data_IF_208840349164
#
_entry.id   IF_208840349164
#
_cell.length_a   1.000
_cell.length_b   1.000
_cell.length_c   1.000
_cell.angle_alpha   90.00
_cell.angle_beta   90.00
_cell.angle_gamma   90.00
#
_symmetry.space_group_name_H-M   'P 1'
#
loop_
_entity.id
_entity.type
_entity.pdbx_description
1 polymer ?
#
# COMPACT_ATOMS: atom_id res chain seq x y z
N UNK A 1 -20.70 -9.46 10.68
CA UNK A 1 -20.04 -9.39 9.65
C UNK A 1 -18.57 -9.74 9.59
N UNK A 2 -18.59 -10.39 8.90
CA UNK A 2 -16.78 -10.59 8.53
C UNK A 2 -15.84 -9.34 8.16
N UNK A 3 -15.09 -8.68 8.60
CA UNK A 3 -14.44 -8.09 7.45
C UNK A 3 -13.57 -7.79 6.58
N UNK A 4 -14.45 -7.40 5.26
CA UNK A 4 -13.53 -7.49 3.53
C UNK A 4 -12.38 -7.09 4.13
N UNK A 5 -11.50 -8.19 3.55
CA UNK A 5 -10.24 -8.14 3.45
C UNK A 5 -9.59 -7.94 1.67
N UNK A 6 -9.21 -6.91 1.10
CA UNK A 6 -8.91 -6.77 -0.05
C UNK A 6 -7.01 -6.77 -0.41
N UNK A 7 -6.53 -7.02 -0.83
CA UNK A 7 -5.19 -7.58 -0.92
C UNK A 7 -4.55 -7.05 -2.57
N UNK A 8 -3.68 -6.03 -2.26
CA UNK A 8 -2.81 -5.66 -3.26
C UNK A 8 -1.55 -5.09 -3.48
N UNK A 9 -0.77 -4.67 -4.57
CA UNK A 9 0.61 -4.33 -4.77
C UNK A 9 0.71 -3.09 -5.18
N UNK A 10 2.24 -2.94 -4.36
CA UNK A 10 3.12 -1.32 -4.55
C UNK A 10 3.16 -0.68 -5.73
N UNK A 11 2.59 -0.68 -6.82
CA UNK A 11 2.56 -0.39 -8.23
C UNK A 11 2.56 -1.78 -9.34
N UNK A 12 3.04 -1.58 -10.60
CA UNK A 12 3.14 -2.19 -11.54
C UNK A 12 4.55 -2.50 -12.44
N UNK A 13 5.27 -1.37 -12.76
CA UNK A 13 6.09 -0.92 -13.70
C UNK A 13 7.69 -1.19 -13.42
N UNK A 14 7.47 -2.39 -13.16
CA UNK A 14 9.00 -2.84 -12.40
C UNK A 14 9.63 -3.46 -13.78
N UNK A 15 11.44 -3.08 -13.72
CA UNK A 15 12.13 -3.44 -15.09
C UNK A 15 12.27 -5.08 -14.72
N UNK A 16 12.98 -5.29 -13.92
CA UNK A 16 12.99 -6.99 -13.19
C UNK A 16 12.01 -7.55 -13.25
N UNK A 17 10.76 -6.97 -13.32
CA UNK A 17 9.46 -8.32 -13.48
C UNK A 17 9.65 -9.01 -14.87
N UNK A 18 9.89 -8.64 -16.04
CA UNK A 18 10.03 -9.02 -17.42
C UNK A 18 10.79 -10.38 -17.06
N UNK A 19 10.30 -11.26 -17.80
CA UNK A 19 11.08 -13.16 -17.30
C UNK A 19 10.13 -13.78 -16.81
N UNK A 20 9.87 -12.73 -15.27
CA UNK A 20 9.24 -13.40 -13.86
C UNK A 20 7.81 -13.06 -14.03
N UNK A 21 6.84 -12.05 -13.77
CA UNK A 21 5.69 -11.56 -14.14
C UNK A 21 5.30 -11.40 -15.50
N UNK A 22 5.71 -11.30 -16.21
CA UNK A 22 5.65 -10.29 -17.48
C UNK A 22 6.55 -11.19 -18.50
N UNK A 23 5.86 -12.59 -18.81
CA UNK A 23 6.53 -13.46 -19.96
C UNK A 23 6.43 -13.02 -20.94
N UNK A 24 4.92 -12.25 -21.85
CA UNK A 24 5.14 -12.09 -23.07
C UNK A 24 5.79 -10.28 -22.24
N UNK A 25 6.62 -9.85 -23.03
CA UNK A 25 6.87 -7.94 -22.47
C UNK A 25 5.81 -7.58 -23.82
N UNK A 26 5.14 -7.98 -24.23
CA UNK A 26 4.44 -6.75 -24.62
C UNK A 26 3.08 -6.62 -23.93
N UNK A 27 2.80 -7.14 -22.95
CA UNK A 27 1.49 -7.18 -22.24
C UNK A 27 1.05 -5.62 -21.46
N UNK A 28 0.28 -5.57 -21.98
CA UNK A 28 -0.41 -4.66 -20.49
C UNK A 28 -0.10 -4.62 -19.45
N UNK A 29 0.74 -4.08 -18.81
CA UNK A 29 0.98 -4.38 -17.32
C UNK A 29 -0.06 -4.55 -15.91
N UNK A 30 -0.56 -3.18 -16.48
CA UNK A 30 -1.71 -2.66 -15.59
C UNK A 30 -2.77 -4.03 -15.72
N UNK A 31 -3.30 -4.03 -17.08
CA UNK A 31 -4.40 -4.94 -17.32
C UNK A 31 -4.33 -6.65 -16.58
N UNK A 32 -2.64 -6.70 -16.97
CA UNK A 32 -2.36 -7.99 -16.60
C UNK A 32 -2.13 -8.24 -15.03
N UNK A 33 -1.69 -7.35 -13.95
CA UNK A 33 -1.45 -7.41 -12.54
C UNK A 33 -2.78 -7.25 -12.09
N UNK A 34 -3.75 -6.54 -12.79
CA UNK A 34 -5.02 -6.13 -11.66
C UNK A 34 -6.09 -7.34 -12.11
N UNK A 35 -5.46 -8.32 -13.01
CA UNK A 35 -6.29 -9.89 -12.86
C UNK A 35 -5.54 -10.55 -11.62
N UNK A 36 -4.72 -10.47 -10.63
CA UNK A 36 -4.63 -11.20 -9.85
C UNK A 36 -4.98 -10.43 -8.48
N UNK A 37 -5.01 -9.24 -8.40
CA UNK A 37 -5.34 -8.95 -6.75
C UNK A 37 -6.12 -7.76 -7.13
N UNK A 38 -6.85 -7.42 -5.93
CA UNK A 38 -8.24 -6.75 -5.65
C UNK A 38 -7.34 -4.87 -5.63
N UNK A 39 -6.54 -4.81 -5.87
CA UNK A 39 -6.27 -3.06 -5.49
C UNK A 39 -4.53 -3.16 -6.14
N UNK A 40 -4.62 -1.75 -6.19
CA UNK A 40 -2.87 -1.18 -6.70
C UNK A 40 -2.73 -0.11 -6.13
N UNK A 41 -1.65 0.30 -5.54
CA UNK A 41 -1.08 1.56 -5.15
C UNK A 41 -0.15 2.24 -5.74
N UNK A 42 -0.66 3.11 -6.35
CA UNK A 42 -0.11 4.38 -7.52
C UNK A 42 0.86 5.22 -6.43
N UNK A 43 2.26 4.42 -6.87
CA UNK A 43 3.26 5.33 -6.54
C UNK A 43 4.23 6.32 -7.45
N UNK A 44 4.14 6.74 -8.85
CA UNK A 44 4.27 7.44 -9.40
C UNK A 44 3.93 8.72 -8.92
N UNK A 45 2.92 8.93 -8.25
CA UNK A 45 2.48 10.28 -7.74
C UNK A 45 3.11 11.16 -6.59
N UNK A 46 3.93 9.92 -5.87
CA UNK A 46 4.70 10.17 -4.83
C UNK A 46 6.04 11.40 -5.66
N UNK A 47 6.21 11.03 -6.94
CA UNK A 47 7.29 11.81 -7.28
C UNK A 47 6.64 12.78 -8.92
N UNK A 48 5.44 13.29 -9.11
CA UNK A 48 5.13 13.70 -10.10
C UNK A 48 3.22 13.34 -9.53
N UNK A 49 2.45 15.00 -9.97
CA UNK A 49 1.13 14.76 -9.21
C UNK A 49 0.65 14.23 -11.25
N UNK A 50 -0.33 13.42 -10.42
CA UNK A 50 -0.98 13.05 -11.81
C UNK A 50 -1.58 13.33 -12.63
N UNK A 51 -2.08 13.53 -13.84
CA UNK A 51 -2.82 13.83 -14.78
C UNK A 51 -4.34 13.18 -15.17
N UNK A 52 -5.10 14.04 -15.44
CA UNK A 52 -6.23 13.42 -15.35
C UNK A 52 -6.35 12.14 -17.00
N UNK A 53 -5.94 12.88 -17.62
CA UNK A 53 -5.87 11.71 -18.78
C UNK A 53 -4.96 10.46 -18.66
N UNK A 54 -4.62 10.18 -17.92
CA UNK A 54 -3.56 9.63 -16.97
C UNK A 54 -4.50 8.28 -16.42
N UNK A 55 -4.84 9.02 -15.60
CA UNK A 55 -6.25 8.73 -14.77
C UNK A 55 -7.13 7.90 -15.30
N UNK A 56 -7.64 8.73 -15.98
CA UNK A 56 -8.88 8.39 -17.39
C UNK A 56 -8.51 7.09 -17.79
N UNK A 57 -7.28 6.39 -18.51
CA UNK A 57 -6.38 5.30 -19.27
C UNK A 57 -6.95 4.43 -18.27
N UNK A 58 -6.07 4.83 -17.09
CA UNK A 58 -5.87 3.58 -15.98
C UNK A 58 -7.23 3.02 -15.48
N UNK A 59 -8.67 4.12 -15.61
CA UNK A 59 -9.98 3.82 -15.57
C UNK A 59 -10.41 2.58 -16.93
N UNK A 60 -10.64 2.81 -18.31
CA UNK A 60 -10.63 2.47 -18.70
C UNK A 60 -9.75 0.96 -18.95
N UNK A 61 -8.71 1.10 -18.86
CA UNK A 61 -8.11 -0.33 -18.94
C UNK A 61 -8.52 -1.46 -17.84
N UNK A 62 -9.05 -1.00 -16.85
CA UNK A 62 -9.48 -1.78 -15.78
C UNK A 62 -10.61 -1.79 -15.51
N UNK A 63 -11.20 -1.27 -16.51
CA UNK A 63 -13.04 -1.01 -16.45
C UNK A 63 -13.95 -2.76 -16.64
N UNK A 64 -13.12 -3.29 -16.68
CA UNK A 64 -13.57 -5.33 -16.81
C UNK A 64 -13.67 -5.71 -15.48
N UNK A 65 -13.57 -4.69 -14.72
CA UNK A 65 -12.97 -5.67 -12.97
C UNK A 65 -13.86 -4.61 -11.75
N UNK A 66 -15.43 -4.61 -12.01
CA UNK A 66 -15.99 -3.55 -11.08
C UNK A 66 -15.57 -3.14 -9.65
N UNK A 67 -14.95 -4.54 -9.16
CA UNK A 67 -14.55 -4.39 -7.69
C UNK A 67 -13.37 -3.70 -7.70
N UNK A 68 -12.56 -4.01 -8.19
CA UNK A 68 -10.94 -3.39 -8.59
C UNK A 68 -10.71 -2.24 -8.23
N UNK A 69 -9.94 -1.75 -7.38
CA UNK A 69 -9.60 -0.24 -6.94
C UNK A 69 -8.22 0.24 -6.97
N UNK A 70 -8.36 1.77 -7.19
CA UNK A 70 -6.90 2.12 -6.61
C UNK A 70 -6.75 2.89 -5.39
N UNK A 71 -4.96 2.81 -4.82
CA UNK A 71 -4.45 3.51 -4.08
C UNK A 71 -3.82 4.49 -4.53
N UNK A 72 -3.51 5.27 -3.71
CA UNK A 72 -2.33 6.19 -4.54
C UNK A 72 -1.38 7.18 -3.30
N UNK A 73 -0.49 7.50 -3.13
CA UNK A 73 0.74 7.65 -2.73
C UNK A 73 0.68 9.37 -2.75
N UNK A 74 0.43 10.16 -1.55
CA UNK A 74 0.80 11.70 -1.73
C UNK A 74 2.27 12.26 -2.12
N UNK A 75 2.22 13.04 -2.62
CA UNK A 75 3.66 14.06 -3.62
C UNK A 75 4.55 14.02 -2.16
N UNK A 76 6.07 13.59 -2.60
CA UNK A 76 7.05 13.40 -1.36
C UNK A 76 7.44 15.09 -0.85
N UNK A 77 7.11 16.51 -1.60
CA UNK A 77 7.11 17.28 -1.42
C UNK A 77 5.77 18.12 -0.04
N UNK A 78 4.98 17.02 0.15
CA UNK A 78 4.33 17.22 1.51
C UNK A 78 5.07 16.37 1.99
N UNK A 79 5.35 15.76 2.17
CA UNK A 79 5.81 14.52 3.41
C UNK A 79 7.38 14.52 3.64
N UNK A 80 8.13 14.46 2.89
CA UNK A 80 9.54 14.74 2.83
C UNK A 80 10.35 15.73 2.97
N UNK A 81 9.85 16.70 2.19
CA UNK A 81 10.43 18.05 2.32
C UNK A 81 9.93 19.04 2.95
N UNK A 82 8.45 18.73 3.29
CA UNK A 82 7.85 19.49 4.56
C UNK A 82 7.28 21.04 3.60
N UNK A 83 6.60 20.55 2.67
CA UNK A 83 6.09 21.87 1.58
C UNK A 83 5.00 21.84 1.15
N UNK A 84 4.42 22.30 1.58
CA UNK A 84 2.76 22.02 0.92
C UNK A 84 2.87 22.92 -0.38
N UNK A 85 2.93 22.87 -1.23
CA UNK A 85 2.71 23.86 -2.54
C UNK A 85 1.24 23.66 -2.98
N UNK A 86 0.22 25.61 -3.04
CA UNK A 86 -1.15 25.02 -3.09
C UNK A 86 -0.94 24.37 -4.54
N UNK A 87 -0.64 24.45 -5.84
CA UNK A 87 -0.03 24.18 -7.09
C UNK A 87 -0.67 22.68 -7.06
N UNK A 88 0.60 22.48 -6.45
CA UNK A 88 0.57 20.45 -6.38
C UNK A 88 -0.57 20.25 -5.90
N UNK A 89 -1.33 20.88 -4.90
CA UNK A 89 -2.57 20.43 -4.62
C UNK A 89 -3.44 20.51 -5.26
N UNK A 90 -3.73 21.40 -6.20
CA UNK A 90 -4.79 21.49 -7.41
C UNK A 90 -4.59 20.49 -8.35
N UNK A 91 -3.69 20.22 -8.42
CA UNK A 91 -2.86 18.90 -9.69
C UNK A 91 -3.29 17.74 -8.84
N UNK A 92 -2.85 17.71 -7.81
CA UNK A 92 -3.75 16.16 -7.28
C UNK A 92 -5.23 16.14 -7.40
N UNK A 93 -5.82 17.27 -6.69
CA UNK A 93 -7.58 17.12 -7.08
C UNK A 93 -8.03 16.83 -8.72
N UNK A 94 -7.62 17.65 -9.34
CA UNK A 94 -7.62 17.55 -11.26
C UNK A 94 -7.61 16.31 -11.58
N UNK A 95 -6.11 16.21 -10.99
CA UNK A 95 -5.56 14.54 -11.75
C UNK A 95 -6.25 13.48 -11.19
N UNK A 96 -7.12 13.38 -10.13
CA UNK A 96 -7.10 12.41 -9.31
C UNK A 96 -9.17 12.66 -9.49
N UNK A 97 -9.79 13.48 -10.31
CA UNK A 97 -11.18 13.87 -10.75
C UNK A 97 -12.03 12.64 -11.25
N UNK A 98 -11.19 11.69 -12.33
CA UNK A 98 -12.04 10.72 -12.99
C UNK A 98 -12.49 9.66 -12.24
N UNK A 99 -11.30 9.13 -11.39
CA UNK A 99 -11.15 8.48 -9.94
C UNK A 99 -12.24 8.79 -8.80
N UNK A 100 -11.71 9.98 -8.33
CA UNK A 100 -13.21 10.42 -7.71
C UNK A 100 -14.57 9.73 -8.18
N UNK A 101 -15.23 10.29 -8.87
CA UNK A 101 -16.26 10.14 -10.08
C UNK A 101 -16.70 8.62 -9.90
N UNK A 102 -15.65 7.85 -10.31
CA UNK A 102 -15.94 6.68 -10.46
C UNK A 102 -15.74 5.85 -9.43
N UNK A 103 -15.70 6.42 -7.99
CA UNK A 103 -15.11 5.42 -6.82
C UNK A 103 -14.25 4.43 -7.04
N UNK A 104 -13.20 4.77 -7.63
CA UNK A 104 -12.54 3.67 -7.91
C UNK A 104 -10.65 4.54 -7.10
N UNK A 105 -10.60 5.68 -6.32
CA UNK A 105 -9.68 5.67 -5.53
C UNK A 105 -9.98 5.37 -3.81
N UNK A 106 -9.91 4.49 -2.94
CA UNK A 106 -10.23 4.45 -1.93
C UNK A 106 -9.37 4.83 -1.09
N UNK A 107 -8.16 4.96 -1.50
CA UNK A 107 -7.32 5.66 -0.10
C UNK A 107 -5.72 6.62 -0.64
N UNK A 108 -5.65 7.77 -0.11
CA UNK A 108 -4.33 8.21 -0.56
C UNK A 108 -3.51 8.31 0.51
N UNK A 109 -2.59 7.99 0.38
CA UNK A 109 -1.39 7.56 1.70
C UNK A 109 -0.55 8.67 1.80
N UNK A 110 -0.31 9.72 3.53
CA UNK A 110 0.78 10.31 3.35
C UNK A 110 1.66 9.47 4.17
N UNK A 111 2.20 8.89 3.30
CA UNK A 111 3.85 8.19 4.02
C UNK A 111 5.02 9.49 3.99
N UNK A 112 5.08 9.07 5.70
CA UNK A 112 6.14 10.13 6.22
C UNK A 112 7.35 9.42 6.24
N UNK A 113 8.81 10.20 6.44
CA UNK A 113 10.40 9.40 6.78
C UNK A 113 10.05 9.10 8.05
N UNK A 114 11.04 8.30 8.59
CA UNK A 114 11.31 7.77 9.67
C UNK A 114 11.92 8.58 10.66
N UNK A 115 12.12 9.91 10.66
CA UNK A 115 13.04 10.82 11.22
C UNK A 115 11.74 11.96 11.46
N UNK A 116 10.14 11.53 11.02
CA UNK A 116 8.79 12.68 11.35
C UNK A 116 8.40 11.90 12.31
N UNK A 117 9.03 12.98 13.55
CA UNK A 117 8.20 12.51 15.37
C UNK A 117 7.22 13.15 15.52
N UNK A 118 6.53 12.74 16.15
CA UNK A 118 5.70 13.49 17.28
C UNK A 118 5.95 14.81 17.64
N UNK A 119 5.23 16.55 17.54
CA UNK A 119 5.32 17.02 18.30
C UNK A 119 4.64 18.51 17.44
N UNK A 120 4.64 19.50 18.21
CA UNK A 120 3.83 20.77 17.73
C UNK A 120 3.98 20.73 16.08
N UNK A 121 5.03 21.45 15.73
CA UNK A 121 5.53 21.66 14.21
C UNK A 121 4.38 20.23 13.43
N UNK A 122 5.34 19.10 13.53
CA UNK A 122 4.81 17.74 13.12
C UNK A 122 3.38 17.67 12.81
N UNK A 123 2.53 18.08 14.20
CA UNK A 123 1.03 17.80 14.36
C UNK A 123 0.59 19.03 13.64
N UNK A 124 0.96 20.35 13.33
CA UNK A 124 0.42 21.35 12.46
C UNK A 124 0.77 20.93 11.07
N UNK A 125 1.82 20.73 10.67
CA UNK A 125 2.14 20.25 9.26
C UNK A 125 1.01 19.05 8.95
N UNK A 126 0.68 17.75 9.39
CA UNK A 126 -0.18 16.64 9.01
C UNK A 126 -1.64 17.56 9.19
N UNK A 127 -2.23 18.86 10.02
CA UNK A 127 -3.40 18.98 10.13
C UNK A 127 -3.58 20.02 9.13
N UNK A 128 -2.25 20.91 8.33
CA UNK A 128 -2.38 21.34 6.82
C UNK A 128 -2.75 20.54 6.27
N UNK A 129 -2.17 19.39 5.60
CA UNK A 129 -1.91 18.30 4.70
C UNK A 129 -3.64 17.84 4.90
N UNK A 130 -4.22 17.08 5.84
CA UNK A 130 -5.13 16.77 6.44
C UNK A 130 -6.60 17.82 5.98
N UNK A 131 -6.12 18.81 5.99
CA UNK A 131 -7.23 19.66 5.97
C UNK A 131 -7.45 20.34 3.79
N UNK A 132 -6.46 20.12 3.75
CA UNK A 132 -6.82 19.89 2.19
C UNK A 132 -7.01 18.89 1.12
N UNK A 133 -7.24 17.76 1.81
CA UNK A 133 -7.42 16.40 1.02
C UNK A 133 -8.68 15.93 1.72
N UNK A 134 -8.71 16.05 3.05
CA UNK A 134 -10.22 15.54 3.30
C UNK A 134 -11.47 15.12 3.22
N UNK A 135 -11.45 16.31 2.04
CA UNK A 135 -12.67 16.42 1.66
C UNK A 135 -13.05 15.41 0.27
N UNK A 136 -12.23 15.25 -0.03
CA UNK A 136 -12.10 14.53 -1.56
C UNK A 136 -11.73 12.83 -1.24
N UNK A 137 -10.83 12.94 -0.28
CA UNK A 137 -9.69 11.79 -0.35
C UNK A 137 -9.92 11.28 1.43
N UNK A 138 -10.30 9.48 1.15
CA UNK A 138 -9.82 9.50 2.69
C UNK A 138 -8.79 8.83 2.33
N UNK A 139 -8.16 9.77 4.01
CA UNK A 139 -6.44 9.69 4.19
C UNK A 139 -5.87 8.44 4.97
N UNK A 140 -4.76 7.83 4.57
CA UNK A 140 -4.16 6.74 5.30
C UNK A 140 -2.87 7.89 5.77
N UNK A 141 -2.31 7.55 6.78
CA UNK A 141 -0.92 8.59 7.66
C UNK A 141 0.02 6.80 7.65
N UNK A 142 0.70 7.08 7.58
CA UNK A 142 1.76 6.16 7.68
C UNK A 142 3.10 6.90 8.04
N UNK A 143 2.90 6.47 9.37
CA UNK A 143 4.15 7.17 10.72
C UNK A 143 5.05 5.72 10.86
N UNK A 144 6.16 6.16 10.67
CA UNK A 144 7.27 5.28 10.97
C UNK A 144 8.16 5.70 12.48
N UNK A 145 8.08 6.36 13.18
CA UNK A 145 8.58 6.87 14.48
C UNK A 145 7.45 7.21 15.50
N UNK A 146 8.28 6.41 16.42
CA UNK A 146 7.70 5.52 17.65
C UNK A 146 7.10 6.51 18.71
N UNK A 147 7.40 7.70 18.44
CA UNK A 147 6.81 8.98 19.59
C UNK A 147 5.09 9.40 18.92
N UNK A 148 4.85 8.86 17.76
CA UNK A 148 3.53 8.78 17.66
C UNK A 148 2.60 7.91 17.85
N UNK A 149 2.94 6.60 18.95
CA UNK A 149 2.41 5.79 19.98
C UNK A 149 1.77 6.17 20.97
N UNK A 150 1.86 7.44 21.68
CA UNK A 150 1.20 7.66 23.22
C UNK A 150 -0.23 8.15 22.43
N UNK A 151 -0.89 7.91 23.51
CA UNK A 151 -2.26 8.14 22.99
C UNK A 151 -2.64 9.96 22.98
N UNK A 152 -2.21 10.14 23.64
CA UNK A 152 -2.69 12.00 22.90
C UNK A 152 -1.78 12.08 21.33
N UNK A 153 -1.20 11.57 20.93
CA UNK A 153 -0.83 11.43 19.12
C UNK A 153 -1.90 10.56 18.84
N UNK A 154 -2.37 9.18 19.43
CA UNK A 154 -3.16 8.40 18.80
C UNK A 154 -4.60 9.18 18.83
N UNK A 155 -5.05 10.02 19.27
CA UNK A 155 -6.21 10.94 20.08
C UNK A 155 -6.34 12.21 18.97
N UNK A 156 -4.86 12.54 18.83
CA UNK A 156 -5.21 13.87 17.76
C UNK A 156 -4.89 13.20 15.99
N UNK A 157 -4.87 12.06 15.95
CA UNK A 157 -4.66 11.28 14.24
C UNK A 157 -6.28 10.94 14.67
N UNK A 158 -6.73 10.09 15.30
CA UNK A 158 -8.22 10.04 15.39
C UNK A 158 -8.82 11.40 15.45
N UNK A 159 -8.97 12.59 15.95
CA UNK A 159 -9.39 14.00 15.89
C UNK A 159 -9.21 14.30 14.46
N UNK A 160 -8.21 14.00 13.33
CA UNK A 160 -8.14 14.46 12.62
C UNK A 160 -9.24 13.66 11.05
N UNK A 161 -9.52 12.55 11.13
CA UNK A 161 -10.38 11.47 10.94
C UNK A 161 -9.50 10.58 10.21
N UNK A 162 -7.94 10.71 10.15
CA UNK A 162 -7.48 10.15 9.35
C UNK A 162 -7.45 8.27 10.10
N UNK A 163 -6.78 7.56 8.69
CA UNK A 163 -6.79 6.09 8.94
C UNK A 163 -5.20 5.68 9.58
N UNK A 164 -4.59 5.18 10.55
CA UNK A 164 -2.83 5.46 10.91
C UNK A 164 -3.14 3.50 10.06
N UNK A 165 -2.08 3.92 9.10
CA UNK A 165 -1.19 2.75 8.60
C UNK A 165 -0.88 1.57 9.61
N UNK A 166 -1.08 0.34 9.25
CA UNK A 166 -0.35 -0.75 10.35
C UNK A 166 1.10 -0.93 9.48
N UNK A 167 1.93 -1.92 9.93
CA UNK A 167 3.09 -1.63 8.99
C UNK A 167 3.70 -3.52 9.55
N UNK A 168 4.20 -3.77 8.19
CA UNK A 168 5.31 -5.32 8.77
C UNK A 168 6.72 -4.93 7.66
N UNK A 169 7.59 -4.19 8.86
CA UNK A 169 8.83 -4.02 8.30
C UNK A 169 9.77 -4.31 9.35
N UNK A 170 10.99 -4.10 8.67
CA UNK A 170 12.31 -4.07 9.87
C UNK A 170 12.30 -3.11 11.03
N UNK A 171 12.19 -3.32 12.33
CA UNK A 171 12.00 -2.22 13.34
C UNK A 171 13.43 -1.90 13.86
N UNK A 172 13.74 -0.79 14.36
CA UNK A 172 14.85 -0.63 15.42
C UNK A 172 13.81 0.02 16.90
N UNK A 173 14.72 0.81 17.30
CA UNK A 173 14.70 1.23 18.58
C UNK A 173 13.78 2.86 18.40
N UNK A 174 13.48 2.90 17.53
CA UNK A 174 12.68 4.17 17.39
C UNK A 174 11.67 4.41 16.12
N UNK A 175 11.73 2.55 15.84
CA UNK A 175 10.53 2.37 14.98
C UNK A 175 9.00 2.55 15.64
N UNK A 176 8.35 3.25 14.64
CA UNK A 176 6.76 2.44 15.15
C UNK A 176 6.38 0.79 15.11
N UNK A 177 5.84 0.86 16.66
CA UNK A 177 5.53 -0.80 16.70
C UNK A 177 4.55 -1.31 17.22
N UNK A 178 3.24 -0.16 16.97
CA UNK A 178 1.86 -0.70 17.58
C UNK A 178 1.45 -1.77 16.85
N UNK A 179 1.18 -2.92 17.63
CA UNK A 179 1.31 -4.31 16.43
C UNK A 179 -0.49 -4.33 16.10
N UNK A 180 -1.22 -3.70 16.59
CA UNK A 180 -2.86 -3.68 15.94
C UNK A 180 -2.88 -1.85 16.15
N UNK A 181 -2.89 -0.83 15.55
CA UNK A 181 -3.75 0.54 15.28
C UNK A 181 -4.93 0.63 15.03
N UNK A 182 -6.13 1.29 15.67
CA UNK A 182 -7.17 0.78 15.48
C UNK A 182 -7.54 2.22 14.97
N UNK A 183 -6.75 3.11 14.78
CA UNK A 183 -7.00 4.76 14.71
C UNK A 183 -7.90 4.69 13.15
N UNK A 184 -9.34 5.12 13.26
CA UNK A 184 -9.72 5.10 11.23
C UNK A 184 -10.69 4.07 11.20
N UNK A 185 -11.64 4.19 9.95
CA UNK A 185 -12.83 3.84 9.80
C UNK A 185 -12.71 2.70 9.08
N UNK A 186 -12.03 2.94 8.07
CA UNK A 186 -10.81 1.22 7.49
C UNK A 186 -9.56 1.19 7.77
N UNK A 187 -9.34 0.17 7.97
CA UNK A 187 -8.02 -0.12 7.96
C UNK A 187 -7.01 -0.27 6.88
N UNK A 188 -5.64 0.21 6.97
CA UNK A 188 -4.50 -0.21 6.03
C UNK A 188 -3.78 -0.33 6.49
N UNK A 189 -3.05 -1.49 5.51
CA UNK A 189 -1.67 -2.58 6.52
C UNK A 189 -0.79 -2.33 4.90
N UNK A 190 0.26 -1.78 5.30
CA UNK A 190 1.72 -2.56 4.53
C UNK A 190 3.06 -3.65 4.46
N UNK A 191 3.30 -4.32 3.81
CA UNK A 191 4.48 -5.49 4.43
C UNK A 191 5.59 -4.87 3.30
N UNK A 192 6.47 -4.75 4.11
CA UNK A 192 7.41 -4.02 3.29
C UNK A 192 8.55 -5.16 3.15
N UNK A 193 8.62 -6.28 3.41
CA UNK A 193 9.21 -7.32 3.80
C UNK A 193 10.25 -6.89 5.11
N UNK A 194 11.01 -7.47 5.82
CA UNK A 194 11.75 -8.06 6.47
C UNK A 194 13.24 -8.07 6.57
N UNK A 195 13.99 -7.15 5.70
CA UNK A 195 15.79 -7.28 5.70
C UNK A 195 16.26 -6.36 6.18
N UNK A 196 16.60 -6.61 7.48
CA UNK A 196 16.98 -5.20 8.72
C UNK A 196 18.15 -5.31 8.28
N UNK A 197 19.08 -6.48 7.45
CA UNK A 197 20.35 -5.80 7.49
C UNK A 197 20.39 -4.63 6.02
N UNK A 198 19.41 -4.58 4.94
CA UNK A 198 19.87 -3.79 4.11
C UNK A 198 18.64 -2.69 4.46
N UNK A 199 17.93 -2.53 5.22
CA UNK A 199 16.99 -1.61 5.46
C UNK A 199 17.32 -0.38 6.40
N UNK A 200 18.31 -0.53 7.17
CA UNK A 200 19.14 0.17 7.90
C UNK A 200 20.27 0.69 7.35
N UNK A 201 20.90 0.31 6.57
CA UNK A 201 22.03 0.56 5.33
C UNK A 201 21.74 1.53 4.64
N UNK A 202 22.36 2.28 3.62
CA UNK A 202 22.68 2.75 2.52
C UNK A 202 22.62 2.36 1.16
N UNK A 203 21.84 1.16 1.23
CA UNK A 203 21.14 0.02 0.46
C UNK A 203 20.56 0.39 -0.76
N UNK A 204 20.41 -0.16 -2.13
CA UNK A 204 19.27 0.43 -3.57
C UNK A 204 18.17 0.04 -2.60
N UNK A 205 17.42 0.80 -3.39
CA UNK A 205 15.85 0.34 -3.24
C UNK A 205 15.42 -0.95 -3.49
N UNK A 206 15.93 -1.34 -4.15
CA UNK A 206 15.70 -3.24 -4.82
C UNK A 206 15.97 -4.05 -3.72
N UNK A 207 17.65 -3.76 -3.14
CA UNK A 207 18.08 -4.38 -1.87
C UNK A 207 17.19 -4.46 -0.74
N UNK A 208 16.97 -3.04 -0.67
CA UNK A 208 16.26 -2.93 0.62
C UNK A 208 14.39 -3.92 0.89
N UNK A 209 13.97 -3.95 -0.25
CA UNK A 209 12.43 -4.46 -0.49
C UNK A 209 12.78 -5.85 -1.14
N UNK A 210 14.31 -6.36 -0.87
CA UNK A 210 14.27 -7.98 -1.62
C UNK A 210 14.41 -9.09 -0.53
N UNK A 211 12.94 -9.33 -0.64
CA UNK A 211 12.37 -9.74 0.91
C UNK A 211 11.43 -10.67 0.47
N UNK A 212 11.12 -11.96 0.34
CA UNK A 212 9.66 -13.16 0.29
C UNK A 212 9.69 -13.79 1.72
N UNK A 213 8.73 -13.65 2.24
CA UNK A 213 7.89 -13.71 3.32
C UNK A 213 7.62 -15.23 3.17
N UNK A 214 8.28 -16.09 4.02
CA UNK A 214 7.61 -17.39 4.45
C UNK A 214 6.27 -17.94 5.00
N UNK A 215 6.01 -19.00 4.73
CA UNK A 215 4.33 -19.21 5.40
C UNK A 215 4.31 -19.28 6.91
N UNK A 216 4.91 -19.50 7.77
CA UNK A 216 5.73 -18.53 8.81
C UNK A 216 4.84 -17.57 9.08
N UNK A 217 5.31 -16.99 8.49
CA UNK A 217 5.30 -14.98 8.47
C UNK A 217 4.32 -14.81 7.92
N UNK A 218 3.74 -14.81 6.91
CA UNK A 218 2.03 -15.10 6.03
C UNK A 218 1.47 -14.99 7.18
N UNK A 219 1.31 -16.37 7.89
CA UNK A 219 -0.09 -17.22 8.73
C UNK A 219 0.02 -16.12 10.07
N UNK A 220 1.37 -15.52 10.29
CA UNK A 220 1.72 -14.45 11.74
C UNK A 220 0.70 -13.12 11.28
N UNK A 221 0.90 -12.82 10.12
CA UNK A 221 0.28 -11.69 9.13
C UNK A 221 -0.89 -11.85 8.94
N UNK A 222 -1.49 -12.82 8.38
CA UNK A 222 -2.70 -13.24 8.50
C UNK A 222 -3.70 -13.30 10.11
N UNK A 223 -2.87 -13.57 10.98
CA UNK A 223 -3.35 -13.25 12.51
C UNK A 223 -3.51 -11.93 12.89
N UNK A 224 -2.79 -10.86 12.78
CA UNK A 224 -2.86 -9.73 12.92
C UNK A 224 -4.16 -9.03 12.02
N UNK A 225 -4.49 -9.26 11.10
CA UNK A 225 -5.53 -9.32 9.77
C UNK A 225 -6.38 -9.18 10.57
N UNK A 226 -6.85 -10.75 11.29
CA UNK A 226 -7.66 -11.25 11.42
C UNK A 226 -8.19 -10.24 13.10
N UNK A 227 -7.42 -10.03 13.56
CA UNK A 227 -7.21 -9.09 15.23
C UNK A 227 -8.03 -7.48 14.47
N UNK A 228 -7.38 -6.96 13.94
CA UNK A 228 -7.77 -5.83 13.02
C UNK A 228 -8.65 -5.50 12.11
N UNK A 229 -9.40 -6.70 11.77
CA UNK A 229 -10.62 -7.24 10.87
C UNK A 229 -11.56 -7.15 12.00
N UNK A 230 -11.67 -7.10 13.59
CA UNK A 230 -12.18 -7.03 14.65
C UNK A 230 -12.93 -5.26 14.93
N UNK A 231 -11.94 -4.57 14.65
CA UNK A 231 -12.17 -3.49 14.62
C UNK A 231 -12.73 -2.24 13.61
N UNK A 232 -12.18 -2.84 12.18
CA UNK A 232 -12.32 -2.04 11.12
C UNK A 232 -13.64 -2.34 10.40
N UNK A 233 -14.68 -1.74 9.74
CA UNK A 233 -15.21 -1.58 8.48
C UNK A 233 -14.90 -2.38 7.60
N UNK A 234 -13.40 -2.53 6.93
CA UNK A 234 -12.63 -3.02 6.05
C UNK A 234 -11.15 -2.46 6.14
N UNK A 235 -10.69 -3.50 5.59
CA UNK A 235 -9.09 -2.97 5.29
C UNK A 235 -8.04 -3.89 4.06
N UNK A 236 -7.75 -2.70 3.76
CA UNK A 236 -6.57 -2.75 2.62
C UNK A 236 -5.74 -3.17 3.02
N UNK A 237 -5.10 -4.45 2.31
CA UNK A 237 -3.30 -4.85 2.27
C UNK A 237 -2.57 -4.32 1.04
N UNK A 238 -1.53 -3.75 1.51
CA UNK A 238 -0.46 -3.92 0.20
C UNK A 238 0.93 -3.99 0.65
N UNK A 239 0.86 -5.25 -0.57
CA UNK A 239 2.59 -5.88 -0.58
C UNK A 239 3.06 -5.11 -1.25
N UNK A 240 4.41 -4.83 -0.55
CA UNK A 240 5.56 -3.58 -1.30
C UNK A 240 6.76 -4.24 -1.26
N UNK A 241 7.00 -5.29 -0.77
CA UNK A 241 8.43 -6.05 -1.41
C UNK A 241 8.72 -6.25 -2.24
N UNK A 242 8.57 -5.63 -3.39
CA UNK A 242 8.42 -5.42 -5.18
C UNK A 242 9.61 -5.95 -5.60
N UNK A 243 10.55 -6.49 -5.03
CA UNK A 243 11.51 -7.13 -5.91
C UNK A 243 11.80 -8.18 -6.30
N UNK A 244 12.13 -8.72 -7.87
CA UNK A 244 12.04 -10.05 -8.56
C UNK A 244 10.44 -10.43 -8.40
N UNK A 245 9.66 -9.53 -7.94
CA UNK A 245 7.79 -9.66 -8.15
C UNK A 245 7.47 -10.54 -7.02
N UNK A 246 8.46 -10.82 -6.10
CA UNK A 246 8.00 -11.46 -4.74
C UNK A 246 6.77 -10.56 -3.84
N UNK A 247 6.62 -9.20 -4.37
CA UNK A 247 5.48 -8.62 -3.46
C UNK A 247 4.06 -9.37 -4.47
N UNK A 248 4.49 -10.02 -5.61
CA UNK A 248 2.71 -10.20 -6.22
C UNK A 248 2.60 -11.78 -5.35
N UNK A 249 3.69 -12.51 -5.43
CA UNK A 249 3.73 -13.71 -5.19
C UNK A 249 3.10 -14.05 -3.79
N UNK A 250 3.90 -12.71 -2.43
CA UNK A 250 3.49 -12.57 -1.25
C UNK A 250 1.90 -12.14 -1.29
N UNK A 251 1.34 -11.19 -2.48
CA UNK A 251 -0.04 -10.83 -2.16
C UNK A 251 -1.02 -12.16 -2.34
N UNK A 252 -0.61 -13.27 -3.47
CA UNK A 252 -1.27 -14.12 -3.53
C UNK A 252 -1.42 -15.41 -2.89
N UNK A 253 -0.04 -15.74 -2.17
CA UNK A 253 -0.21 -16.40 -0.96
C UNK A 253 -0.69 -16.09 0.23
N UNK A 254 -0.86 -14.64 0.59
CA UNK A 254 -1.96 -14.13 1.57
C UNK A 254 -3.35 -14.13 1.29
N UNK A 255 -3.82 -13.80 -0.11
CA UNK A 255 -5.09 -13.78 -0.62
C UNK A 255 -5.30 -15.27 -0.70
N UNK A 256 -4.86 -16.42 -0.83
CA UNK A 256 -5.18 -17.93 -0.48
C UNK A 256 -5.56 -17.82 0.98
N UNK A 257 -4.39 -17.80 1.46
CA UNK A 257 -4.81 -17.93 3.49
C UNK A 257 -5.66 -16.91 4.08
N UNK A 258 -6.58 -15.96 3.38
CA UNK A 258 -7.08 -15.43 3.78
C UNK A 258 -9.15 -15.93 3.35
N UNK A 259 -8.80 -16.37 2.04
CA UNK A 259 -10.28 -16.45 1.16
C UNK A 259 -10.33 -17.90 1.68
N UNK A 260 -9.21 -18.68 1.97
CA UNK A 260 -9.33 -20.18 1.82
C UNK A 260 -9.24 -20.74 0.20
N UNK A 261 -8.81 -19.61 -0.74
CA UNK A 261 -9.23 -20.21 -1.85
C UNK A 261 -7.94 -20.13 -3.33
N UNK A 262 -7.95 -21.37 -3.54
CA UNK A 262 -6.73 -21.50 -4.66
C UNK A 262 -7.03 -19.43 -5.84
N UNK A 263 -5.60 -19.63 -5.86
CA UNK A 263 -5.29 -18.17 -6.90
C UNK A 263 -5.11 -18.66 -8.36
N UNK A 264 -5.72 -17.40 -9.04
CA UNK A 264 -4.84 -18.01 -10.72
C UNK A 264 -3.42 -17.39 -10.27
N UNK A 265 -2.03 -18.05 -10.88
CA UNK A 265 -1.04 -17.65 -11.03
C UNK A 265 0.05 -17.56 -12.14
N UNK A 266 0.62 -16.47 -12.45
CA UNK A 266 2.03 -16.45 -13.34
C UNK A 266 2.60 -17.35 -14.05
N UNK A 267 2.03 -17.92 -14.71
CA UNK A 267 3.42 -19.21 -15.10
C UNK A 267 4.96 -18.92 -14.78
N UNK A 268 5.41 -17.71 -15.34
CA UNK A 268 7.11 -16.94 -14.71
C UNK A 268 7.25 -17.09 -12.78
N UNK A 269 6.04 -16.41 -12.74
CA UNK A 269 6.14 -16.30 -10.76
C UNK A 269 5.83 -17.89 -10.50
N UNK A 270 5.60 -18.37 -11.03
CA UNK A 270 5.74 -19.82 -10.43
C UNK A 270 7.17 -20.26 -11.02
N UNK A 271 7.42 -20.25 -11.65
CA UNK A 271 8.88 -20.76 -12.02
C UNK A 271 9.71 -20.43 -10.96
N UNK A 272 9.47 -19.38 -10.88
CA UNK A 272 10.13 -18.04 -9.73
C UNK A 272 9.91 -18.58 -8.14
N UNK A 273 9.00 -18.33 -7.68
CA UNK A 273 8.09 -18.93 -6.23
C UNK A 273 7.43 -20.80 -6.79
N UNK A 274 8.39 -21.77 -6.60
CA UNK A 274 7.74 -22.93 -6.82
C UNK A 274 6.43 -23.06 -5.59
N UNK A 275 6.61 -22.37 -4.67
CA UNK A 275 5.70 -22.61 -3.55
C UNK A 275 4.59 -22.41 -4.06
N UNK A 276 3.99 -21.48 -4.66
CA UNK A 276 3.07 -20.64 -5.27
C UNK A 276 2.09 -22.33 -5.78
N UNK A 277 2.73 -23.12 -6.07
CA UNK A 277 1.92 -24.72 -6.62
C UNK A 277 0.99 -24.87 -5.78
N UNK A 278 1.18 -24.98 -4.43
CA UNK A 278 0.17 -25.65 -3.68
C UNK A 278 -1.21 -24.70 -3.64
N UNK A 279 -1.39 -23.12 -4.35
CA UNK A 279 -2.39 -22.45 -3.63
C UNK A 279 -3.53 -22.30 -5.54
N UNK A 280 -2.32 -23.02 -6.46
CA UNK A 280 -2.91 -22.22 -7.56
C UNK A 280 -4.23 -23.17 -8.44
N UNK A 281 -5.02 -22.44 -8.88
CA UNK A 281 -6.13 -22.90 -9.75
C UNK A 281 -5.68 -23.64 -10.91
N UNK A 282 -6.27 -25.06 -10.60
CA UNK A 282 -6.40 -26.04 -11.68
C UNK A 282 -5.49 -27.12 -12.11
N UNK A 283 -5.32 -27.63 -10.84
CA UNK A 283 -4.98 -29.07 -10.63
C UNK A 283 -5.66 -29.86 -10.49
#
# INVERSE_FOLDING_TARGET
>A
MVCPISIGIAGWSYADWQGIVYIDPKVDQLVYVSGFVDCIEINSTFYRPPFAKTVRSWLERTSQKPEFFFTAKLHQSFTHEGKVDPEIVKQFHRGFEPFLEAKKLRHLLVQFRYDFSDGEPARRHLADIVGRFQEAFSLVVELRHVSWESQEALDFLGGLGVTVCNLDYPMSKQSFKLPHCTVGRSGYFRMHGRNAEKWFSKAGRDEVYNYYYSERELTGIKQRLDELGKAFESLTVIANNHYRGAELANALELKALVSGQQQPIPEGLLKTYPNLARIAVGR
#
